data_IF_283797089526
#
_entry.id   IF_283797089526
#
_cell.length_a   1.000
_cell.length_b   1.000
_cell.length_c   1.000
_cell.angle_alpha   90.00
_cell.angle_beta   90.00
_cell.angle_gamma   90.00
#
_symmetry.space_group_name_H-M   'P 1'
#
loop_
_entity.id
_entity.type
_entity.pdbx_description
1 polymer ?
#
# COMPACT_ATOMS: atom_id res chain seq x y z
N UNK A 1 8.80 -29.85 -5.84
CA UNK A 1 9.81 -28.89 -6.67
C UNK A 1 11.06 -29.52 -7.71
N UNK A 2 10.79 -28.93 -9.23
CA UNK A 2 11.16 -29.63 -9.96
C UNK A 2 12.45 -29.54 -10.22
N UNK A 3 13.71 -29.63 -10.48
CA UNK A 3 14.84 -29.49 -10.87
C UNK A 3 15.76 -28.57 -11.60
N UNK A 4 14.35 -27.49 -12.34
CA UNK A 4 14.80 -26.98 -13.35
C UNK A 4 14.52 -25.60 -13.17
N UNK A 5 13.82 -25.63 -11.61
CA UNK A 5 13.59 -23.89 -11.56
C UNK A 5 14.47 -23.22 -11.01
N UNK A 6 15.92 -23.81 -10.72
CA UNK A 6 16.97 -22.82 -10.77
C UNK A 6 17.82 -22.65 -12.10
N UNK A 7 17.59 -22.62 -13.04
CA UNK A 7 17.77 -21.95 -14.50
C UNK A 7 16.64 -20.81 -14.71
N UNK A 8 15.70 -20.82 -14.39
CA UNK A 8 15.20 -19.57 -14.68
C UNK A 8 15.82 -18.19 -13.91
N UNK A 9 16.25 -17.17 -14.40
CA UNK A 9 16.56 -16.44 -13.22
C UNK A 9 15.82 -15.41 -12.13
N UNK A 10 14.70 -15.61 -12.25
CA UNK A 10 13.63 -15.24 -11.20
C UNK A 10 14.04 -16.00 -10.04
N UNK A 11 14.98 -15.04 -9.20
CA UNK A 11 14.98 -14.97 -7.98
C UNK A 11 13.74 -14.56 -7.28
N UNK A 12 13.34 -15.30 -6.36
CA UNK A 12 11.94 -15.28 -5.81
C UNK A 12 12.26 -13.99 -5.38
N UNK A 13 11.17 -12.84 -6.14
CA UNK A 13 11.52 -11.62 -5.65
C UNK A 13 10.89 -11.43 -4.04
N UNK A 14 12.10 -10.76 -3.45
CA UNK A 14 11.87 -11.40 -1.55
C UNK A 14 11.37 -9.78 -1.36
N UNK A 15 9.57 -10.16 -1.14
CA UNK A 15 8.30 -9.02 -0.02
C UNK A 15 9.77 -8.61 0.94
N UNK A 16 10.04 -7.37 1.09
CA UNK A 16 10.57 -7.19 2.55
C UNK A 16 9.63 -5.82 3.15
N UNK A 17 9.68 -5.10 3.62
CA UNK A 17 8.61 -4.85 4.41
C UNK A 17 8.67 -3.19 3.64
N UNK A 18 9.32 -2.95 3.34
CA UNK A 18 9.44 -1.03 2.61
C UNK A 18 8.97 -1.46 1.09
N UNK A 19 8.99 -2.92 0.34
CA UNK A 19 8.29 -3.30 -0.72
C UNK A 19 7.13 -3.57 -0.51
N UNK A 20 6.74 -4.11 0.69
CA UNK A 20 5.38 -4.71 1.18
C UNK A 20 4.69 -3.34 1.09
N UNK A 21 4.88 -2.11 1.73
CA UNK A 21 4.43 -0.92 2.05
C UNK A 21 4.57 0.01 0.63
N UNK A 22 5.31 -0.64 -0.57
CA UNK A 22 5.17 0.04 -1.56
C UNK A 22 4.06 -0.62 -2.00
N UNK A 23 4.29 -1.93 -2.38
CA UNK A 23 2.99 -2.69 -2.86
C UNK A 23 1.61 -2.31 -2.43
N UNK A 24 1.34 -1.92 -1.25
CA UNK A 24 0.11 -1.70 -1.26
C UNK A 24 -0.65 -0.46 -1.15
N UNK A 25 0.72 0.66 -1.44
CA UNK A 25 0.94 1.85 -1.86
C UNK A 25 -0.13 1.82 -3.98
N UNK A 26 0.41 1.07 -4.03
CA UNK A 26 0.47 0.66 -5.50
C UNK A 26 -0.52 0.07 -5.65
N UNK A 27 -1.52 -0.88 -4.86
CA UNK A 27 -2.79 -1.79 -4.90
C UNK A 27 -3.78 -0.27 -5.04
N UNK A 28 -3.58 0.66 -4.03
CA UNK A 28 -4.63 1.97 -3.51
C UNK A 28 -4.70 2.70 -4.51
N UNK A 29 -3.57 3.42 -5.46
CA UNK A 29 -3.22 3.76 -6.64
C UNK A 29 -4.01 3.45 -7.68
N UNK A 30 -3.64 1.94 -7.91
CA UNK A 30 -3.97 1.62 -9.30
C UNK A 30 -5.66 0.78 -9.10
N UNK A 31 -6.21 1.23 -8.09
CA UNK A 31 -7.80 1.46 -7.73
C UNK A 31 -8.63 1.14 -8.45
N UNK A 32 -8.62 2.64 -9.14
CA UNK A 32 -9.24 3.19 -10.15
C UNK A 32 -8.77 3.07 -11.80
N UNK A 33 -7.36 2.17 -11.83
CA UNK A 33 -7.09 1.53 -13.18
C UNK A 33 -5.69 2.86 -14.44
N UNK A 34 -5.53 3.74 -13.20
CA UNK A 34 -5.34 5.11 -14.12
C UNK A 34 -3.75 5.55 -12.53
N UNK A 35 -2.35 5.02 -13.26
CA UNK A 35 -1.21 5.29 -12.15
C UNK A 35 -0.73 7.04 -13.24
N UNK A 36 -0.61 7.40 -12.76
CA UNK A 36 -0.07 9.17 -13.30
C UNK A 36 0.79 9.50 -12.42
N UNK A 37 1.88 10.40 -12.89
CA UNK A 37 3.15 10.90 -12.67
C UNK A 37 3.53 11.32 -11.26
N UNK A 38 2.55 12.04 -10.82
CA UNK A 38 2.20 12.55 -9.57
C UNK A 38 2.27 11.02 -8.60
N UNK A 39 1.29 10.15 -8.25
CA UNK A 39 1.28 9.32 -7.51
C UNK A 39 2.47 8.32 -7.90
N UNK A 40 3.65 8.19 -9.15
CA UNK A 40 4.66 7.74 -8.99
C UNK A 40 5.40 8.54 -8.10
N UNK A 41 5.75 9.77 -7.81
CA UNK A 41 6.46 10.71 -7.21
C UNK A 41 6.09 10.58 -5.60
N UNK A 42 4.75 10.43 -5.45
CA UNK A 42 4.37 9.98 -3.84
C UNK A 42 4.40 8.42 -3.33
N UNK A 43 4.94 7.85 -4.32
CA UNK A 43 5.21 6.33 -4.07
C UNK A 43 6.95 6.39 -3.59
N UNK A 44 7.73 7.22 -4.53
CA UNK A 44 9.16 7.48 -4.07
C UNK A 44 8.83 8.05 -2.54
N UNK A 45 8.27 9.14 -2.32
CA UNK A 45 8.32 9.65 -0.90
C UNK A 45 7.98 8.81 0.08
N UNK A 46 7.36 7.76 0.26
CA UNK A 46 6.79 6.82 1.05
C UNK A 46 8.03 6.29 1.47
N UNK A 47 9.03 5.72 0.47
CA UNK A 47 10.43 5.06 0.77
C UNK A 47 11.42 5.60 0.57
N UNK A 48 10.72 7.00 0.72
CA UNK A 48 12.14 7.75 0.96
C UNK A 48 13.53 7.38 -0.35
N UNK A 49 12.71 7.55 -1.76
CA UNK A 49 13.78 7.40 -2.62
C UNK A 49 14.18 6.00 -3.09
N UNK A 50 14.32 5.48 -2.63
CA UNK A 50 14.52 3.53 -2.27
C UNK A 50 13.79 3.17 -3.70
N UNK A 51 14.10 3.51 -4.88
CA UNK A 51 13.90 2.97 -6.15
C UNK A 51 13.81 1.14 -6.27
N UNK A 52 15.18 0.45 -5.01
CA UNK A 52 14.79 -0.54 -5.28
C UNK A 52 13.23 -1.65 -4.79
N UNK A 53 13.16 -0.62 -3.82
CA UNK A 53 11.68 -1.37 -3.13
C UNK A 53 10.81 -0.90 -4.17
N UNK A 54 10.72 -0.16 -4.71
CA UNK A 54 9.52 0.26 -5.73
C UNK A 54 9.57 -0.65 -6.67
N UNK A 55 10.62 -0.73 -7.49
CA UNK A 55 10.94 -2.04 -8.66
C UNK A 55 10.23 -3.70 -8.10
N UNK A 56 10.71 -3.91 -6.86
CA UNK A 56 10.44 -5.30 -6.53
C UNK A 56 8.70 -5.54 -5.96
N UNK A 57 8.50 -4.46 -5.12
CA UNK A 57 6.68 -4.14 -5.69
C UNK A 57 5.56 -4.14 -6.91
N UNK A 58 6.34 -3.54 -8.15
CA UNK A 58 6.11 -3.44 -9.37
C UNK A 58 6.40 -4.91 -9.72
N UNK A 59 7.69 -5.60 -9.54
CA UNK A 59 7.57 -7.36 -9.93
C UNK A 59 6.69 -8.12 -9.39
N UNK A 60 6.77 -8.07 -8.00
CA UNK A 60 5.24 -8.75 -7.45
C UNK A 60 4.00 -8.27 -7.88
N UNK A 61 3.34 -6.87 -7.92
CA UNK A 61 2.22 -6.87 -8.50
C UNK A 61 2.10 -7.36 -9.82
N UNK A 62 2.67 -7.18 -11.38
CA UNK A 62 3.25 -8.10 -11.95
C UNK A 62 2.61 -9.80 -11.85
N UNK A 63 3.38 -10.03 -11.32
CA UNK A 63 3.39 -11.91 -10.85
C UNK A 63 2.15 -12.12 -10.43
N UNK A 64 1.75 -11.45 -9.29
CA UNK A 64 0.47 -12.35 -8.33
C UNK A 64 -0.60 -11.14 -8.83
N UNK A 65 -1.81 -11.57 -8.81
CA UNK A 65 -3.22 -11.17 -8.89
C UNK A 65 -3.49 -10.51 -7.46
N UNK A 66 -4.29 -8.98 -8.07
CA UNK A 66 -5.00 -8.78 -6.30
C UNK A 66 -6.48 -9.70 -6.33
N UNK A 67 -6.90 -10.09 -5.12
CA UNK A 67 -6.48 -9.55 -3.86
C UNK A 67 -5.25 -10.80 -3.00
N UNK A 68 -4.72 -11.14 -3.86
CA UNK A 68 -3.94 -12.23 -3.45
C UNK A 68 -2.64 -11.73 -2.95
N UNK A 69 -1.88 -10.58 -3.48
CA UNK A 69 -1.14 -9.53 -2.70
C UNK A 69 -1.24 -8.85 -1.43
N UNK A 70 -2.45 -8.85 -1.05
CA UNK A 70 -2.52 -8.59 0.18
C UNK A 70 -2.56 -9.69 1.49
N UNK A 71 -2.48 -10.71 0.79
CA UNK A 71 -2.06 -11.95 1.76
C UNK A 71 -0.45 -12.49 2.25
N UNK A 72 0.12 -11.60 0.96
CA UNK A 72 1.88 -11.19 1.32
C UNK A 72 2.18 -10.10 1.70
N UNK A 73 1.73 -8.95 1.72
CA UNK A 73 2.11 -7.85 2.56
C UNK A 73 1.96 -8.08 4.17
N UNK A 74 0.77 -8.45 4.03
CA UNK A 74 0.21 -8.89 5.57
C UNK A 74 0.83 -10.14 6.27
N UNK A 75 1.87 -11.33 5.71
CA UNK A 75 2.87 -11.90 6.09
C UNK A 75 4.21 -11.63 6.69
N UNK A 76 4.25 -10.14 5.88
CA UNK A 76 5.67 -9.58 5.40
C UNK A 76 6.24 -8.63 6.91
N UNK A 77 4.94 -7.94 7.06
CA UNK A 77 4.36 -6.84 8.17
C UNK A 77 4.44 -7.33 9.67
N UNK A 78 5.54 -7.01 10.65
CA UNK A 78 4.65 -6.83 11.80
C UNK A 78 3.46 -5.64 12.24
N UNK A 79 2.88 -6.00 13.61
CA UNK A 79 1.74 -5.18 13.82
C UNK A 79 2.05 -3.89 14.13
N UNK A 80 2.79 -3.44 13.98
CA UNK A 80 3.34 -1.93 13.95
C UNK A 80 3.50 -1.28 12.49
N UNK A 81 4.08 -2.16 11.79
CA UNK A 81 3.97 -1.94 10.55
C UNK A 81 2.97 -2.47 9.57
N UNK A 82 2.01 -2.90 10.15
CA UNK A 82 0.36 -3.00 9.75
C UNK A 82 -0.20 -1.84 10.22
N UNK A 83 -0.22 -0.90 10.90
CA UNK A 83 -0.89 -0.61 11.30
C UNK A 83 -0.23 1.31 10.56
N UNK A 84 0.87 1.02 10.68
CA UNK A 84 2.20 2.37 9.92
C UNK A 84 1.09 2.07 8.79
N UNK A 85 1.32 1.16 7.63
CA UNK A 85 0.59 1.17 6.41
C UNK A 85 -0.44 1.52 6.03
N UNK A 86 -1.43 1.20 7.15
CA UNK A 86 -3.16 1.35 7.09
C UNK A 86 -2.72 3.05 6.76
N UNK A 87 -2.20 3.86 7.53
CA UNK A 87 -2.42 4.78 7.91
C UNK A 87 -1.43 5.70 6.86
N UNK A 88 -0.59 5.47 6.21
CA UNK A 88 -0.02 5.60 4.94
C UNK A 88 -1.13 5.54 3.61
N UNK A 89 -1.63 4.69 3.80
CA UNK A 89 -2.62 4.10 2.90
C UNK A 89 -3.72 4.94 2.75
N UNK A 90 -4.51 5.37 3.89
CA UNK A 90 -5.35 6.44 4.33
C UNK A 90 -4.99 7.30 3.98
N UNK A 91 -3.85 8.03 4.22
CA UNK A 91 -3.46 9.49 3.84
C UNK A 91 -3.19 9.52 2.47
N UNK A 92 -2.70 8.66 1.34
CA UNK A 92 -3.07 8.71 0.11
C UNK A 92 -4.29 8.92 -0.59
N UNK A 93 -4.92 7.62 0.01
CA UNK A 93 -6.79 8.33 -0.32
C UNK A 93 -6.82 9.27 0.02
N UNK A 94 -6.65 9.94 0.79
CA UNK A 94 -7.80 10.94 1.39
C UNK A 94 -6.72 11.87 0.87
N UNK A 95 -5.54 12.09 0.05
CA UNK A 95 -5.27 13.55 -0.74
C UNK A 95 -5.93 14.86 -1.15
N UNK A 96 -7.34 14.00 -2.21
CA UNK A 96 -7.98 14.80 -2.77
C UNK A 96 -9.28 15.19 -1.46
N UNK A 97 -9.12 14.90 -0.42
CA UNK A 97 -10.28 15.27 0.31
C UNK A 97 -11.51 13.75 0.45
N UNK A 98 -11.77 13.52 -0.52
CA UNK A 98 -12.73 12.24 -0.44
C UNK A 98 -12.22 11.28 -0.63
N UNK A 99 -12.32 10.03 0.28
CA UNK A 99 -12.46 8.57 -0.18
C UNK A 99 -13.07 7.72 -0.38
N UNK A 100 -13.48 7.59 -1.89
CA UNK A 100 -14.71 7.18 -2.74
C UNK A 100 -14.32 5.99 -3.62
N UNK A 101 -15.25 5.19 -3.81
CA UNK A 101 -15.16 4.19 -4.86
C UNK A 101 -14.38 3.34 -4.31
N UNK A 102 -13.11 2.71 -5.46
CA UNK A 102 -12.48 1.40 -5.27
C UNK A 102 -11.64 1.58 -4.18
N UNK A 103 -11.24 3.03 -3.79
CA UNK A 103 -9.80 2.71 -2.82
C UNK A 103 -10.35 2.28 -1.37
N UNK A 104 -11.65 2.90 -0.95
CA UNK A 104 -12.05 2.59 0.15
C UNK A 104 -12.09 0.74 0.50
N UNK A 105 -12.44 0.32 -0.57
CA UNK A 105 -12.93 -1.42 -1.20
C UNK A 105 -11.51 -1.71 -0.85
N UNK A 106 -10.27 -1.39 -1.63
CA UNK A 106 -8.59 -2.01 -0.85
C UNK A 106 -8.45 -1.86 0.25
N UNK A 107 -8.79 -1.11 0.84
CA UNK A 107 -8.25 -0.01 2.70
C UNK A 107 -8.98 -1.03 3.32
N UNK A 108 -10.27 -1.01 3.34
CA UNK A 108 -11.28 -2.24 4.03
C UNK A 108 -10.49 -3.94 4.32
N UNK A 109 -10.29 -4.06 2.77
CA UNK A 109 -9.52 -5.70 2.62
C UNK A 109 -8.53 -5.29 3.67
N UNK A 110 -7.41 -4.40 3.31
CA UNK A 110 -6.23 -4.38 3.89
C UNK A 110 -6.23 -4.28 5.83
N UNK A 111 -7.40 -3.81 6.02
CA UNK A 111 -7.79 -3.60 7.34
C UNK A 111 -8.23 -4.69 8.15
N UNK A 112 -9.46 -5.11 7.28
CA UNK A 112 -9.93 -7.10 7.54
C UNK A 112 -8.13 -7.99 7.85
N UNK A 113 -7.43 -7.63 6.68
CA UNK A 113 -6.33 -8.82 6.79
C UNK A 113 -5.54 -8.37 7.65
N UNK A 114 -5.00 -7.23 8.48
CA UNK A 114 -4.36 -7.09 9.02
C UNK A 114 -4.54 -7.10 10.44
N UNK A 115 -6.20 -7.30 10.76
CA UNK A 115 -6.92 -7.37 11.98
C UNK A 115 -6.43 -5.97 12.31
N UNK A 116 -6.92 -5.19 12.17
CA UNK A 116 -6.74 -3.29 12.89
C UNK A 116 -8.50 -3.29 12.87
N UNK A 117 -9.14 -3.50 14.30
CA UNK A 117 -10.33 -2.36 14.66
C UNK A 117 -10.34 -1.09 13.87
N UNK A 118 -11.96 -0.81 13.64
CA UNK A 118 -12.20 0.33 13.21
C UNK A 118 -12.05 1.54 14.25
N UNK A 119 -12.27 1.11 15.61
CA UNK A 119 -11.94 2.11 16.42
C UNK A 119 -10.35 2.00 16.88
N UNK A 120 -9.34 1.59 16.87
CA UNK A 120 -8.07 1.82 16.42
C UNK A 120 -7.85 2.37 15.18
N UNK A 121 -8.54 2.00 13.79
CA UNK A 121 -8.24 3.22 12.88
C UNK A 121 -8.90 4.42 13.15
N UNK A 122 -10.12 4.91 13.85
CA UNK A 122 -10.73 5.93 13.67
C UNK A 122 -9.97 6.99 14.32
N UNK A 123 -8.93 7.33 15.50
CA UNK A 123 -8.06 8.52 15.08
C UNK A 123 -7.04 8.82 14.32
N UNK A 124 -6.66 7.90 13.77
CA UNK A 124 -5.68 8.29 12.47
C UNK A 124 -6.43 8.81 11.26
N UNK A 125 -7.80 8.42 10.96
CA UNK A 125 -8.69 8.70 9.62
C UNK A 125 -8.96 10.37 10.06
N UNK A 126 -9.59 10.61 11.51
CA UNK A 126 -9.93 12.05 11.81
C UNK A 126 -8.91 12.85 12.02
N UNK A 127 -7.82 12.06 12.20
CA UNK A 127 -6.59 13.25 12.25
C UNK A 127 -6.23 13.77 10.43
N UNK A 128 -6.20 12.47 9.84
CA UNK A 128 -5.83 12.96 8.21
C UNK A 128 -7.22 13.75 7.98
N UNK A 129 -8.43 13.55 8.37
CA UNK A 129 -9.48 14.17 7.64
C UNK A 129 -8.96 15.65 7.98
N UNK A 130 -9.19 16.11 9.33
CA UNK A 130 -8.43 17.18 9.83
C UNK A 130 -6.95 17.95 9.27
N UNK A 131 -5.92 17.26 9.03
CA UNK A 131 -4.44 17.56 8.33
C UNK A 131 -4.98 18.38 6.79
N UNK A 132 -6.06 17.55 6.34
CA UNK A 132 -6.43 17.97 4.99
C UNK A 132 -7.45 19.02 4.53
N UNK A 133 -7.75 19.53 5.61
CA UNK A 133 -9.02 20.76 6.01
C UNK A 133 -8.37 22.21 6.09
N UNK A 134 -7.74 22.37 4.93
CA UNK A 134 -7.58 23.47 4.74
C UNK A 134 -8.25 25.07 5.26
N UNK A 135 -9.55 24.77 5.52
CA UNK A 135 -10.48 25.78 5.67
C UNK A 135 -10.12 26.20 7.33
N UNK A 136 -9.16 25.29 8.08
CA UNK A 136 -9.35 25.80 9.66
C UNK A 136 -7.99 26.42 10.07
N UNK A 137 -7.41 26.76 8.45
CA UNK A 137 -6.60 28.14 8.89
C UNK A 137 -6.74 29.10 7.70
N UNK A 138 -7.85 29.37 7.28
CA UNK A 138 -8.72 30.82 7.15
C UNK A 138 -9.02 31.89 8.01
#
# INVERSE_FOLDING_TARGET
MGIFDKLTGNKPVTLNPKSALVLSAITVIAADGVIDEAELNDLAKIVRGDRTSINNAMEVMKANKFPGVIDMVAAVLDEKQKLATLAILCDLAMADGILAGEEKIVLEMYREKFGVSEDALRPVIETIALKNNFAIFS
#
